data_IF_573993687527
#
_entry.id   IF_573993687527
#
_cell.length_a   1.000
_cell.length_b   1.000
_cell.length_c   1.000
_cell.angle_alpha   90.00
_cell.angle_beta   90.00
_cell.angle_gamma   90.00
#
_symmetry.space_group_name_H-M   'P 1'
#
loop_
_entity.id
_entity.type
_entity.pdbx_description
1 polymer ?
#
# COMPACT_ATOMS: atom_id res chain seq x y z
N UNK A 1 -3.67 -16.77 15.71
CA UNK A 1 -4.35 -16.41 16.89
C UNK A 1 -4.01 -15.19 17.48
N UNK A 2 -3.27 -15.49 18.70
CA UNK A 2 -2.65 -14.38 19.49
C UNK A 2 -1.37 -13.40 18.21
N UNK A 3 -1.08 -14.25 17.38
CA UNK A 3 -0.08 -13.85 16.38
C UNK A 3 -1.10 -12.68 15.42
N UNK A 4 -2.24 -13.01 14.78
CA UNK A 4 -3.04 -12.24 13.90
C UNK A 4 -3.86 -11.05 15.05
N UNK A 5 -3.97 -11.32 16.71
CA UNK A 5 -4.28 -10.04 17.37
C UNK A 5 -3.17 -9.68 17.45
N UNK A 6 -1.98 -9.46 17.22
CA UNK A 6 -0.90 -8.70 17.62
C UNK A 6 -0.90 -7.96 16.40
N UNK A 7 -0.83 -8.52 14.99
CA UNK A 7 -0.64 -7.90 13.73
C UNK A 7 -1.92 -6.89 13.03
N UNK A 8 -3.08 -7.08 13.48
CA UNK A 8 -4.19 -6.71 13.16
C UNK A 8 -3.43 -5.51 14.35
N UNK A 9 -3.75 -5.35 15.42
CA UNK A 9 -2.95 -4.17 16.55
C UNK A 9 -2.01 -3.22 15.97
N UNK A 10 -1.05 -3.98 15.48
CA UNK A 10 0.15 -3.02 14.28
C UNK A 10 -0.07 -2.62 13.41
N UNK A 11 -0.83 -2.65 12.28
CA UNK A 11 -2.05 -2.34 11.75
C UNK A 11 -2.25 -1.10 11.73
N UNK A 12 -3.74 -1.47 12.71
CA UNK A 12 -4.36 -0.60 13.61
C UNK A 12 -3.78 0.70 13.75
N UNK A 13 -2.44 0.67 14.52
CA UNK A 13 -2.03 1.75 15.23
C UNK A 13 -0.84 2.54 13.83
N UNK A 14 -1.01 2.07 12.84
CA UNK A 14 -0.81 3.02 11.37
C UNK A 14 -1.58 3.87 11.30
N UNK A 15 -1.14 5.84 11.67
CA UNK A 15 -1.69 6.60 11.31
C UNK A 15 -1.27 6.97 9.77
N UNK A 16 -2.28 6.92 8.92
CA UNK A 16 -2.20 7.69 7.48
C UNK A 16 -2.23 9.18 7.67
N UNK A 17 -2.44 10.13 8.51
CA UNK A 17 -2.43 11.42 8.70
C UNK A 17 -3.86 11.93 7.59
N UNK A 18 -4.90 11.32 8.24
CA UNK A 18 -6.25 11.44 7.52
C UNK A 18 -6.92 12.67 7.83
N UNK A 19 -7.41 13.78 7.32
CA UNK A 19 -7.70 15.08 7.74
C UNK A 19 -9.03 14.68 8.45
N UNK A 20 -9.52 16.24 8.92
CA UNK A 20 -10.42 16.19 9.57
C UNK A 20 -11.79 15.99 8.38
N UNK A 21 -12.63 15.34 7.94
CA UNK A 21 -13.72 15.39 6.76
C UNK A 21 -15.12 15.04 7.42
N UNK A 22 -16.09 15.29 6.68
CA UNK A 22 -17.61 15.62 6.69
C UNK A 22 -17.78 13.94 6.66
N UNK A 23 -17.73 13.19 7.95
CA UNK A 23 -18.42 11.60 7.58
C UNK A 23 -19.57 11.67 7.36
N UNK A 24 -20.65 12.36 7.00
CA UNK A 24 -21.97 12.07 6.57
C UNK A 24 -22.21 12.34 5.30
N UNK A 25 -21.21 13.42 4.86
CA UNK A 25 -20.88 13.53 3.26
C UNK A 25 -19.81 12.57 2.70
N UNK A 26 -19.31 11.94 3.00
CA UNK A 26 -17.93 10.77 2.96
C UNK A 26 -19.02 9.69 2.69
N UNK A 27 -19.87 9.26 3.23
CA UNK A 27 -21.13 8.11 3.71
C UNK A 27 -21.47 8.36 2.34
N UNK A 28 -21.99 9.32 1.69
CA UNK A 28 -23.37 9.62 0.90
C UNK A 28 -22.10 9.26 -0.41
N UNK A 29 -21.24 9.76 -0.92
CA UNK A 29 -20.22 9.62 -2.14
C UNK A 29 -19.86 8.30 -2.02
N UNK A 30 -19.96 7.57 -0.67
CA UNK A 30 -19.44 6.52 -0.51
C UNK A 30 -20.53 5.03 -1.02
N UNK A 31 -21.66 5.50 -1.02
CA UNK A 31 -23.06 4.97 -1.33
C UNK A 31 -23.04 4.96 -2.72
N UNK A 32 -22.61 6.18 -3.48
CA UNK A 32 -22.92 7.02 -4.70
C UNK A 32 -21.99 5.91 -5.21
N UNK A 33 -20.73 5.75 -4.93
CA UNK A 33 -19.56 4.93 -5.88
C UNK A 33 -19.84 3.29 -5.64
N UNK A 34 -20.76 3.06 -4.55
CA UNK A 34 -21.07 1.41 -4.82
C UNK A 34 -21.75 1.28 -5.62
N UNK A 35 -22.90 1.90 -5.98
CA UNK A 35 -23.91 2.23 -6.95
C UNK A 35 -22.95 1.86 -8.12
N UNK A 36 -22.23 2.92 -8.57
CA UNK A 36 -21.46 2.76 -9.75
C UNK A 36 -20.50 1.48 -9.91
N UNK A 37 -20.06 0.67 -8.93
CA UNK A 37 -19.54 -0.40 -8.73
C UNK A 37 -19.84 -1.48 -9.34
N UNK A 38 -21.41 -1.44 -9.01
CA UNK A 38 -22.50 -2.25 -9.10
C UNK A 38 -22.90 -2.62 -10.48
N UNK A 39 -22.74 -1.43 -11.36
CA UNK A 39 -23.04 -1.07 -12.91
C UNK A 39 -21.82 -1.59 -13.28
N UNK A 40 -20.77 -1.30 -12.95
CA UNK A 40 -19.07 -1.49 -13.63
C UNK A 40 -19.17 -3.51 -13.70
N UNK A 41 -18.81 -3.77 -14.60
CA UNK A 41 -18.33 -5.21 -15.31
C UNK A 41 -16.95 -5.30 -15.18
N UNK A 42 -16.08 -4.37 -14.78
CA UNK A 42 -14.57 -4.18 -14.86
C UNK A 42 -13.83 -4.57 -13.71
N UNK A 43 -13.66 -5.61 -13.61
CA UNK A 43 -12.71 -6.16 -12.19
C UNK A 43 -11.26 -6.01 -12.49
N UNK A 44 -10.95 -6.03 -13.35
CA UNK A 44 -9.38 -5.86 -13.56
C UNK A 44 -8.29 -5.60 -12.42
N UNK A 45 -8.83 -4.02 -11.49
CA UNK A 45 -8.19 -3.84 -10.44
C UNK A 45 -8.10 -4.81 -9.15
N UNK A 46 -8.93 -5.90 -9.35
CA UNK A 46 -8.61 -6.90 -8.26
C UNK A 46 -7.44 -7.93 -8.64
N UNK A 47 -7.17 -8.33 -10.10
CA UNK A 47 -6.00 -8.54 -10.82
C UNK A 47 -4.55 -7.81 -10.52
N UNK A 48 -5.04 -6.74 -11.07
CA UNK A 48 -3.70 -5.73 -11.00
C UNK A 48 -3.29 -5.58 -9.74
N UNK A 49 -4.52 -5.49 -8.01
CA UNK A 49 -4.24 -5.79 -7.07
C UNK A 49 -2.92 -6.83 -6.37
N UNK A 50 -3.35 -7.97 -7.11
CA UNK A 50 -2.89 -9.45 -7.27
C UNK A 50 -1.37 -9.21 -8.07
N UNK A 51 -1.04 -8.52 -9.03
CA UNK A 51 0.13 -8.16 -9.59
C UNK A 51 0.88 -7.34 -9.07
N UNK A 52 0.19 -6.19 -8.19
CA UNK A 52 1.16 -5.60 -8.08
C UNK A 52 2.41 -5.73 -7.29
N UNK A 53 3.81 -4.87 -7.15
CA UNK A 53 4.63 -5.50 -6.16
C UNK A 53 4.21 -5.31 -4.82
N UNK A 54 4.75 -5.95 -3.90
CA UNK A 54 4.78 -6.17 -2.61
C UNK A 54 5.11 -4.68 -2.03
N UNK A 55 4.24 -4.03 -1.42
CA UNK A 55 4.88 -2.74 -0.48
C UNK A 55 6.04 -2.59 -0.02
N UNK A 56 7.50 -2.07 -0.13
CA UNK A 56 8.47 -1.97 0.38
C UNK A 56 8.93 -2.05 1.89
N UNK A 57 8.75 -3.48 2.43
CA UNK A 57 8.53 -3.39 4.20
C UNK A 57 9.70 -2.47 5.01
N UNK A 58 10.21 -1.83 4.15
CA UNK A 58 11.29 -1.06 4.45
C UNK A 58 10.26 0.22 5.04
N UNK A 59 10.90 1.13 6.51
CA UNK A 59 10.60 2.33 6.39
C UNK A 59 10.72 3.74 5.37
N UNK A 60 10.01 4.12 4.75
CA UNK A 60 10.25 5.38 4.10
C UNK A 60 11.77 6.39 4.64
N UNK A 61 12.81 6.73 4.07
CA UNK A 61 13.78 7.21 4.96
C UNK A 61 15.27 6.24 5.59
N UNK A 62 15.09 4.67 5.67
CA UNK A 62 16.03 4.36 5.88
C UNK A 62 17.11 4.35 5.40
N UNK A 63 18.08 4.13 5.81
CA UNK A 63 19.75 3.88 4.86
C UNK A 63 19.31 2.61 3.76
N UNK A 64 19.25 2.73 2.55
CA UNK A 64 19.18 1.89 1.67
C UNK A 64 20.81 0.93 1.50
N UNK A 65 21.24 -0.34 2.08
CA UNK A 65 21.98 -0.97 1.70
C UNK A 65 21.07 -2.51 1.92
N UNK A 66 20.53 -2.69 0.46
CA UNK A 66 19.92 -4.09 0.77
C UNK A 66 21.03 -4.52 -0.81
N UNK A 67 21.35 -5.71 -0.83
CA UNK A 67 22.17 -6.14 -2.05
C UNK A 67 20.47 -7.03 -2.48
N UNK A 68 20.02 -7.21 -3.72
CA UNK A 68 19.60 -8.23 -4.02
C UNK A 68 20.39 -9.56 -3.97
N UNK A 69 19.11 -10.84 -4.17
CA UNK A 69 19.67 -12.10 -4.48
C UNK A 69 20.98 -12.22 -5.54
N UNK A 70 20.82 -11.36 -6.01
CA UNK A 70 22.61 -11.48 -7.32
C UNK A 70 23.35 -10.69 -7.07
N UNK A 71 23.03 -10.16 -5.59
CA UNK A 71 24.63 -9.23 -5.46
C UNK A 71 24.57 -7.49 -5.75
N UNK A 72 23.04 -7.31 -7.04
CA UNK A 72 23.32 -5.70 -7.21
C UNK A 72 22.49 -4.74 -5.68
N UNK A 73 23.04 -4.25 -5.50
CA UNK A 73 22.86 -2.42 -4.85
C UNK A 73 21.66 -2.43 -5.14
N UNK A 74 20.68 -2.30 -4.46
CA UNK A 74 19.24 -1.78 -4.79
C UNK A 74 18.68 -0.82 -3.67
N UNK A 75 17.86 0.12 -4.46
CA UNK A 75 17.27 1.34 -3.75
C UNK A 75 16.13 0.90 -2.96
N UNK A 76 15.36 1.73 -2.34
CA UNK A 76 14.55 1.18 -0.99
C UNK A 76 13.10 0.90 -2.15
N UNK A 77 13.20 1.18 -3.35
CA UNK A 77 12.09 0.82 -4.43
C UNK A 77 12.30 -0.98 -5.05
N UNK A 78 13.54 -1.23 -4.97
CA UNK A 78 13.86 -2.75 -5.35
C UNK A 78 14.53 -2.52 -6.71
N UNK A 79 15.01 -1.31 -7.00
CA UNK A 79 15.48 -0.87 -8.37
C UNK A 79 17.12 -0.58 -8.23
N UNK A 80 17.83 -1.05 -9.26
CA UNK A 80 19.06 -0.86 -9.02
C UNK A 80 19.68 0.29 -9.32
N UNK A 81 20.36 0.48 -7.75
CA UNK A 81 21.09 1.82 -7.88
C UNK A 81 21.51 2.64 -8.84
N UNK A 82 21.72 3.45 -9.79
CA UNK A 82 22.06 4.11 -10.56
C UNK A 82 23.58 5.08 -9.87
N UNK A 83 24.58 4.98 -10.75
CA UNK A 83 25.78 6.23 -10.13
C UNK A 83 25.36 7.17 -10.12
N UNK A 84 25.11 8.07 -9.02
CA UNK A 84 25.31 9.45 -9.36
C UNK A 84 26.31 10.12 -9.95
N UNK A 85 25.84 10.83 -10.97
CA UNK A 85 26.61 11.68 -12.02
C UNK A 85 27.23 13.01 -10.84
#
# INVERSE_FOLDING_TARGET
>A
MLEDANEVQDVLGRSYGMPDIDEADLEAELDALGDDFALDTDTSYLDDAISAPEAPDREPGAESVVTDKDGVLVDEFGLPKIPAQ
#
